data_IF_034738798023
#
_entry.id   IF_034738798023
#
_cell.length_a   1.000
_cell.length_b   1.000
_cell.length_c   1.000
_cell.angle_alpha   90.00
_cell.angle_beta   90.00
_cell.angle_gamma   90.00
#
_symmetry.space_group_name_H-M   'P 1'
#
loop_
_entity.id
_entity.type
_entity.pdbx_description
1 polymer ?
#
# COMPACT_ATOMS: atom_id res chain seq x y z
N UNK A 1 -5.29 -35.55 -41.95
CA UNK A 1 -6.56 -35.19 -42.61
C UNK A 1 -7.18 -33.95 -41.13
N UNK A 2 -7.13 -32.60 -42.18
CA UNK A 2 -7.13 -31.52 -41.48
C UNK A 2 -8.48 -31.54 -41.37
N UNK A 3 -8.64 -30.68 -40.39
CA UNK A 3 -9.93 -30.18 -39.15
C UNK A 3 -9.97 -28.92 -38.77
N UNK A 4 -9.64 -27.64 -39.53
CA UNK A 4 -10.20 -26.54 -38.86
C UNK A 4 -11.14 -25.35 -39.12
N UNK A 5 -11.98 -25.31 -38.44
CA UNK A 5 -12.85 -24.19 -38.25
C UNK A 5 -13.27 -23.99 -36.78
N UNK A 6 -13.29 -22.94 -36.04
CA UNK A 6 -13.55 -21.55 -36.21
C UNK A 6 -15.29 -21.23 -36.19
N UNK A 7 -15.30 -20.90 -34.70
CA UNK A 7 -16.74 -21.10 -33.88
C UNK A 7 -16.74 -19.72 -33.47
N UNK A 8 -17.12 -18.28 -34.50
CA UNK A 8 -17.03 -17.43 -34.24
C UNK A 8 -18.56 -16.90 -33.27
N UNK A 9 -18.45 -16.48 -32.49
CA UNK A 9 -19.36 -15.43 -31.48
C UNK A 9 -20.24 -14.62 -32.05
N UNK A 10 -21.52 -14.28 -31.95
CA UNK A 10 -21.85 -13.51 -32.50
C UNK A 10 -21.79 -11.82 -31.62
N UNK A 11 -21.77 -11.28 -32.48
CA UNK A 11 -21.95 -9.64 -31.72
C UNK A 11 -23.34 -9.21 -32.11
N UNK A 12 -24.10 -8.84 -30.90
CA UNK A 12 -25.30 -8.46 -30.52
C UNK A 12 -24.98 -6.97 -30.67
N UNK A 13 -25.20 -6.18 -31.98
CA UNK A 13 -25.60 -5.05 -32.13
C UNK A 13 -27.64 -4.74 -31.75
N UNK A 14 -27.30 -3.68 -30.80
CA UNK A 14 -28.41 -3.23 -30.34
C UNK A 14 -28.84 -1.87 -31.33
N UNK A 15 -28.80 -1.55 -32.56
CA UNK A 15 -29.12 -0.26 -33.39
C UNK A 15 -30.66 -0.25 -33.14
N UNK A 16 -31.21 1.07 -33.10
CA UNK A 16 -32.35 1.62 -33.48
C UNK A 16 -33.69 1.74 -32.41
N UNK A 17 -34.38 2.69 -31.82
CA UNK A 17 -35.88 2.93 -32.56
C UNK A 17 -35.60 4.63 -32.17
N UNK A 18 -35.68 5.16 -32.75
CA UNK A 18 -36.09 7.04 -33.27
C UNK A 18 -37.74 6.77 -33.60
N UNK A 19 -38.01 8.24 -32.81
CA UNK A 19 -39.60 8.56 -33.37
C UNK A 19 -40.52 8.70 -32.10
N UNK A 20 -40.50 9.90 -32.06
CA UNK A 20 -42.13 10.22 -31.28
C UNK A 20 -41.78 11.92 -30.81
N UNK A 21 -42.57 13.00 -31.22
CA UNK A 21 -42.34 14.18 -30.42
C UNK A 21 -44.07 14.56 -30.49
N UNK A 22 -44.73 14.61 -29.24
CA UNK A 22 -45.94 15.19 -29.36
C UNK A 22 -46.31 16.18 -28.01
N UNK A 23 -46.71 16.98 -27.88
CA UNK A 23 -46.40 18.27 -26.69
C UNK A 23 -47.80 18.06 -25.74
N UNK A 24 -47.55 19.02 -24.26
CA UNK A 24 -48.26 19.39 -23.40
C UNK A 24 -49.15 19.00 -22.41
N UNK A 25 -48.64 19.58 -21.44
CA UNK A 25 -49.32 20.20 -19.99
C UNK A 25 -48.69 20.56 -18.87
N UNK A 26 -48.46 21.46 -18.54
CA UNK A 26 -47.98 22.16 -17.27
C UNK A 26 -48.96 22.17 -16.00
N UNK A 27 -48.97 20.65 -15.12
CA UNK A 27 -49.65 21.28 -13.02
C UNK A 27 -48.52 20.57 -12.37
N UNK A 28 -47.91 20.95 -11.69
CA UNK A 28 -48.15 20.52 -9.56
C UNK A 28 -46.14 20.27 -9.52
N UNK A 29 -45.74 21.28 -9.30
CA UNK A 29 -44.64 21.01 -7.70
C UNK A 29 -45.27 19.61 -6.78
N UNK A 30 -44.16 18.33 -7.31
CA UNK A 30 -44.51 17.53 -6.30
C UNK A 30 -43.22 17.07 -5.65
N UNK A 31 -41.97 17.86 -5.90
CA UNK A 31 -40.74 17.75 -5.08
C UNK A 31 -40.50 18.12 -3.82
N UNK A 32 -40.95 16.95 -2.80
CA UNK A 32 -39.98 16.97 -1.60
C UNK A 32 -39.49 15.51 -0.80
N UNK A 33 -38.61 14.73 -1.02
CA UNK A 33 -37.97 14.21 0.00
C UNK A 33 -37.15 13.36 -0.08
N UNK A 34 -36.59 13.29 -1.06
CA UNK A 34 -35.13 12.41 -1.30
C UNK A 34 -33.98 13.97 -0.31
N UNK A 35 -33.63 13.16 1.03
CA UNK A 35 -33.42 13.46 1.45
C UNK A 35 -31.67 12.92 1.03
N UNK A 36 -30.84 13.60 0.39
CA UNK A 36 -29.69 13.44 -0.05
C UNK A 36 -28.83 13.40 1.25
N UNK A 37 -27.85 12.68 1.23
CA UNK A 37 -27.09 12.69 2.48
C UNK A 37 -25.99 13.96 2.11
N UNK A 38 -26.06 14.86 3.22
CA UNK A 38 -25.36 16.16 3.39
C UNK A 38 -23.85 15.23 3.72
N UNK A 39 -23.19 15.33 2.04
CA UNK A 39 -21.50 14.61 2.37
C UNK A 39 -20.95 15.74 3.30
N UNK A 40 -20.88 15.17 4.57
CA UNK A 40 -19.73 15.43 5.45
C UNK A 40 -18.64 16.06 4.84
N UNK A 41 -18.51 17.14 5.29
CA UNK A 41 -17.39 17.87 4.46
C UNK A 41 -15.58 16.50 5.14
N UNK A 42 -15.07 16.41 4.07
CA UNK A 42 -14.13 15.13 4.22
C UNK A 42 -12.95 16.22 5.04
N UNK A 43 -12.88 15.99 7.05
CA UNK A 43 -12.04 16.21 7.41
C UNK A 43 -10.64 16.29 6.73
N UNK A 44 -10.04 17.15 6.51
CA UNK A 44 -8.90 17.95 5.72
C UNK A 44 -7.72 17.19 6.93
N UNK A 45 -7.10 15.94 6.24
CA UNK A 45 -6.32 15.25 7.66
C UNK A 45 -5.33 16.31 7.64
N UNK A 46 -4.81 16.64 9.86
CA UNK A 46 -4.07 17.10 9.93
C UNK A 46 -2.75 16.24 10.07
N UNK A 47 -2.29 16.67 8.48
CA UNK A 47 -0.61 16.47 8.51
C UNK A 47 -0.49 15.75 7.21
N UNK A 48 0.62 15.72 6.63
CA UNK A 48 0.95 15.00 5.39
C UNK A 48 0.19 13.93 4.35
N UNK A 49 -0.09 14.49 3.18
CA UNK A 49 -0.89 13.84 2.37
C UNK A 49 -0.40 12.09 2.89
N UNK A 50 -1.64 11.27 2.72
CA UNK A 50 -1.08 9.76 2.93
C UNK A 50 -0.65 8.57 1.81
N UNK A 51 0.39 8.21 2.12
CA UNK A 51 1.38 7.86 1.26
C UNK A 51 2.17 8.52 0.44
N UNK A 52 2.11 9.76 1.34
CA UNK A 52 3.53 10.91 0.74
C UNK A 52 4.72 10.21 1.72
N UNK A 53 6.15 10.58 1.53
CA UNK A 53 7.57 10.11 2.81
C UNK A 53 7.04 11.03 3.88
N UNK A 54 6.84 12.49 3.80
CA UNK A 54 6.27 12.70 4.67
C UNK A 54 5.38 12.04 5.67
N UNK A 55 4.69 11.63 5.28
CA UNK A 55 3.47 11.25 5.85
C UNK A 55 3.69 9.68 6.90
N UNK A 56 4.82 8.90 5.78
CA UNK A 56 5.22 7.73 6.33
C UNK A 56 6.40 7.98 7.44
N UNK A 57 7.30 8.84 7.30
CA UNK A 57 8.28 9.62 8.39
C UNK A 57 7.62 10.17 9.26
N UNK A 58 6.89 10.98 8.98
CA UNK A 58 5.68 11.78 10.50
C UNK A 58 4.37 10.69 11.05
N UNK A 59 4.51 9.39 10.61
CA UNK A 59 3.41 8.46 11.42
C UNK A 59 3.56 8.48 12.95
N UNK A 60 2.30 8.58 13.05
CA UNK A 60 2.54 8.16 14.85
C UNK A 60 2.92 6.71 15.14
N UNK A 61 2.70 6.24 14.26
CA UNK A 61 2.91 4.59 14.47
C UNK A 61 4.44 4.20 15.04
N UNK A 62 5.44 5.06 14.99
CA UNK A 62 6.41 5.11 14.65
C UNK A 62 7.15 5.32 16.30
N UNK A 63 6.74 5.40 17.29
CA UNK A 63 6.53 5.65 19.02
C UNK A 63 7.96 5.81 19.18
N UNK A 64 8.60 3.86 19.14
CA UNK A 64 9.59 3.80 19.83
C UNK A 64 11.05 4.49 19.56
N UNK A 65 11.35 4.43 18.06
CA UNK A 65 12.39 4.33 17.60
C UNK A 65 12.83 5.84 16.65
N UNK A 66 11.80 6.66 17.00
CA UNK A 66 11.62 8.28 16.59
C UNK A 66 12.51 8.68 17.34
N UNK A 67 13.15 9.14 18.23
CA UNK A 67 14.00 9.81 18.72
C UNK A 67 15.52 10.11 18.14
N UNK A 68 15.47 8.58 17.28
CA UNK A 68 16.94 8.58 16.49
C UNK A 68 16.80 9.19 15.06
N UNK A 69 15.86 10.03 14.44
CA UNK A 69 15.48 10.80 13.29
C UNK A 69 16.38 11.95 13.16
N UNK A 70 16.55 12.45 14.36
CA UNK A 70 17.49 13.87 14.82
C UNK A 70 19.11 13.80 13.99
N UNK A 71 19.42 12.60 14.63
CA UNK A 71 20.86 11.94 14.71
C UNK A 71 20.71 11.07 12.65
N UNK A 72 19.90 10.61 12.15
CA UNK A 72 19.94 9.64 11.39
C UNK A 72 19.53 10.25 9.43
N UNK A 73 18.23 11.63 9.74
CA UNK A 73 17.93 12.19 9.34
C UNK A 73 17.19 11.33 8.28
N UNK A 74 16.43 10.94 8.46
CA UNK A 74 15.53 9.88 7.38
C UNK A 74 15.13 10.75 6.48
N UNK A 75 14.23 11.66 6.19
CA UNK A 75 13.59 12.19 5.33
C UNK A 75 14.48 12.56 4.01
N UNK A 76 15.55 13.41 5.17
CA UNK A 76 17.29 13.44 3.77
C UNK A 76 17.71 12.36 3.39
N UNK A 77 17.82 11.59 3.72
CA UNK A 77 18.51 9.79 3.92
C UNK A 77 17.67 9.49 2.26
N UNK A 78 16.60 9.43 2.72
CA UNK A 78 15.29 8.48 1.48
C UNK A 78 15.18 8.95 0.25
N UNK A 79 15.10 10.66 0.53
CA UNK A 79 15.16 11.36 -0.77
C UNK A 79 16.81 11.39 -1.26
N UNK A 80 17.55 11.34 -0.75
CA UNK A 80 18.86 11.68 -1.79
C UNK A 80 18.98 10.14 -2.07
N UNK A 81 18.90 8.66 -1.89
CA UNK A 81 18.28 7.55 -2.43
C UNK A 81 17.21 7.47 -3.57
N UNK A 82 16.85 8.36 -3.92
CA UNK A 82 15.83 9.18 -4.86
C UNK A 82 14.27 7.93 -4.34
N UNK A 83 14.35 7.45 -3.52
CA UNK A 83 12.61 6.54 -2.90
C UNK A 83 11.62 6.82 -2.93
N UNK A 84 10.99 6.24 -4.50
CA UNK A 84 9.44 6.13 -4.55
C UNK A 84 8.62 4.99 -4.52
N UNK A 85 7.32 5.27 -4.44
CA UNK A 85 6.34 4.50 -4.01
C UNK A 85 6.27 3.11 -4.26
N UNK A 86 6.61 3.08 -5.95
CA UNK A 86 6.35 1.77 -6.42
C UNK A 86 7.64 0.48 -6.63
N UNK A 87 8.91 1.60 -5.84
CA UNK A 87 9.87 0.83 -5.88
C UNK A 87 9.58 -1.22 -5.06
N UNK A 88 10.56 -1.75 -5.54
CA UNK A 88 11.18 -2.81 -4.88
C UNK A 88 12.58 -2.51 -3.96
N UNK A 89 12.28 -2.57 -2.34
CA UNK A 89 13.65 -2.30 -1.69
C UNK A 89 13.48 -3.52 -0.45
N UNK A 90 14.50 -3.84 -0.92
CA UNK A 90 15.05 -5.04 -0.06
C UNK A 90 15.83 -3.89 1.28
N UNK A 91 15.74 -4.56 2.37
CA UNK A 91 16.19 -3.62 3.80
C UNK A 91 17.29 -4.94 4.53
N UNK A 92 18.39 -4.82 4.26
CA UNK A 92 19.42 -5.80 4.88
C UNK A 92 19.30 -5.54 6.46
N UNK A 93 19.55 -6.70 7.01
CA UNK A 93 19.42 -6.56 8.53
C UNK A 93 18.07 -5.64 9.00
N UNK A 94 16.99 -4.96 9.40
CA UNK A 94 16.58 -4.27 9.42
C UNK A 94 16.50 -4.20 11.19
N UNK A 95 16.97 -4.91 11.89
CA UNK A 95 17.06 -4.66 13.15
C UNK A 95 15.71 -4.81 13.84
N UNK A 96 15.31 -3.72 14.80
CA UNK A 96 14.42 -3.57 15.54
C UNK A 96 13.26 -2.81 14.34
N UNK A 97 13.98 -2.51 13.54
CA UNK A 97 12.66 -1.89 12.66
C UNK A 97 12.55 -0.59 12.27
N UNK A 98 13.67 0.28 12.52
CA UNK A 98 13.30 1.63 12.38
C UNK A 98 13.28 2.16 10.79
N UNK A 99 13.52 1.85 9.93
CA UNK A 99 13.40 2.53 8.48
C UNK A 99 12.25 1.55 8.10
N UNK A 100 11.82 -0.03 8.90
CA UNK A 100 10.60 -0.51 8.63
C UNK A 100 9.20 0.36 8.98
N UNK A 101 9.55 0.83 9.66
CA UNK A 101 8.40 1.65 10.12
C UNK A 101 7.96 2.71 9.16
N UNK A 102 8.98 2.90 8.23
CA UNK A 102 8.86 4.27 6.72
C UNK A 102 8.51 3.40 5.61
N UNK A 103 9.07 2.39 5.33
CA UNK A 103 9.36 1.97 4.43
C UNK A 103 7.97 1.44 3.94
N UNK A 104 7.91 0.51 4.62
CA UNK A 104 6.60 -0.49 4.56
C UNK A 104 5.57 0.09 4.34
N UNK A 105 5.19 0.97 5.20
CA UNK A 105 4.05 1.43 5.07
C UNK A 105 3.62 2.59 3.63
N UNK A 106 5.02 3.47 3.19
CA UNK A 106 4.99 4.07 2.06
C UNK A 106 4.71 3.47 0.96
N UNK A 107 5.46 2.21 1.03
CA UNK A 107 5.84 1.29 -0.01
C UNK A 107 4.51 0.55 -0.39
N UNK A 108 3.62 0.19 0.76
CA UNK A 108 2.59 -0.43 0.61
C UNK A 108 1.56 0.78 0.27
N UNK A 109 1.39 1.47 0.58
CA UNK A 109 0.30 2.92 -0.36
C UNK A 109 0.89 3.10 -1.58
N UNK A 110 1.90 3.17 -1.74
CA UNK A 110 2.68 2.97 -3.57
C UNK A 110 2.54 1.88 -4.53
N UNK A 111 1.75 0.67 -4.33
CA UNK A 111 1.97 -0.48 -4.85
C UNK A 111 3.79 -1.09 -4.68
N UNK A 112 4.32 -0.74 -3.87
CA UNK A 112 5.53 -1.06 -4.20
C UNK A 112 5.65 -2.09 -3.50
N UNK A 113 6.84 -3.13 -3.58
CA UNK A 113 7.43 -3.88 -2.70
C UNK A 113 8.89 -3.74 -1.77
N UNK A 114 8.11 -4.45 -0.17
CA UNK A 114 9.47 -4.50 0.77
C UNK A 114 10.06 -5.33 1.41
N UNK A 115 10.81 -5.95 1.14
CA UNK A 115 11.41 -6.79 1.21
C UNK A 115 12.40 -6.87 2.87
N UNK A 116 12.60 -7.86 3.98
CA UNK A 116 13.17 -7.67 4.91
C UNK A 116 14.08 -8.75 4.54
N UNK A 117 15.35 -8.55 4.79
CA UNK A 117 16.47 -9.32 4.55
C UNK A 117 17.39 -9.45 5.73
N UNK A 118 17.04 -10.12 6.64
CA UNK A 118 17.06 -10.49 8.48
C UNK A 118 17.91 -11.25 8.17
N UNK A 119 18.29 -11.86 9.46
CA UNK A 119 19.78 -12.79 9.96
C UNK A 119 18.98 -13.91 9.25
N UNK A 120 19.66 -15.03 8.63
CA UNK A 120 19.40 -16.87 8.57
C UNK A 120 19.59 -17.40 9.74
N UNK A 121 18.05 -18.13 10.11
CA UNK A 121 17.73 -18.82 10.93
C UNK A 121 18.12 -20.25 10.75
N UNK A 122 17.93 -21.29 11.83
CA UNK A 122 18.01 -22.69 11.81
C UNK A 122 18.94 -23.29 12.43
N UNK A 123 19.32 -24.23 12.15
CA UNK A 123 21.08 -24.95 12.77
C UNK A 123 21.97 -24.47 12.74
N UNK A 124 22.28 -23.91 13.80
CA UNK A 124 23.99 -23.18 14.38
C UNK A 124 23.83 -21.54 14.13
N UNK A 125 22.67 -21.37 14.16
CA UNK A 125 22.44 -19.72 14.35
C UNK A 125 22.34 -19.39 15.69
N UNK A 126 22.47 -18.17 15.49
CA UNK A 126 22.97 -17.31 16.46
C UNK A 126 21.51 -17.45 17.39
N UNK A 127 21.60 -17.87 19.05
CA UNK A 127 20.18 -17.67 19.92
C UNK A 127 19.68 -16.41 19.47
N UNK A 128 20.39 -15.01 19.51
CA UNK A 128 20.07 -13.56 19.67
C UNK A 128 19.75 -13.26 18.33
N UNK A 129 20.19 -13.79 17.38
CA UNK A 129 19.77 -13.60 15.97
C UNK A 129 18.44 -14.06 15.57
N UNK A 130 18.22 -15.25 16.12
CA UNK A 130 16.76 -15.95 16.11
C UNK A 130 15.45 -15.39 17.00
N UNK A 131 15.92 -14.26 18.03
CA UNK A 131 15.12 -13.62 18.91
C UNK A 131 14.74 -12.61 18.32
N UNK A 132 15.73 -12.05 17.53
CA UNK A 132 15.85 -10.65 16.72
C UNK A 132 14.73 -11.07 15.21
N UNK A 133 14.91 -12.02 14.46
CA UNK A 133 13.83 -12.40 13.77
C UNK A 133 12.71 -12.69 14.03
N UNK A 134 12.11 -13.19 15.31
CA UNK A 134 10.97 -13.47 15.90
C UNK A 134 10.27 -12.44 16.08
N UNK A 135 11.07 -11.38 16.84
CA UNK A 135 10.91 -10.04 17.74
C UNK A 135 9.82 -8.87 16.41
N UNK A 136 11.26 -8.88 15.26
CA UNK A 136 11.01 -8.21 14.21
C UNK A 136 9.74 -8.85 13.44
N UNK A 137 9.44 -10.55 13.25
CA UNK A 137 7.69 -10.93 12.37
C UNK A 137 6.87 -10.83 13.69
N UNK A 138 6.64 -10.66 15.17
CA UNK A 138 5.84 -10.23 15.71
C UNK A 138 5.42 -8.91 15.45
N UNK A 139 6.08 -7.93 15.71
CA UNK A 139 5.97 -6.41 15.12
C UNK A 139 5.36 -6.41 13.94
N UNK A 140 5.90 -6.55 13.10
CA UNK A 140 5.06 -5.89 11.64
C UNK A 140 4.89 -6.69 10.97
N UNK A 141 4.79 -8.09 11.42
CA UNK A 141 3.63 -9.26 10.34
C UNK A 141 2.23 -9.01 10.47
N UNK A 142 1.41 -8.83 11.77
CA UNK A 142 0.53 -8.65 12.40
C UNK A 142 -0.33 -7.51 11.72
N UNK A 143 -0.06 -6.34 11.71
CA UNK A 143 -0.97 -4.82 11.23
C UNK A 143 -0.25 -4.68 9.30
N UNK A 144 -1.05 -6.01 8.64
CA UNK A 144 -0.91 -5.79 7.37
C UNK A 144 -1.65 -4.60 6.31
N UNK A 145 -2.35 -3.92 7.15
CA UNK A 145 -3.49 -2.81 7.22
C UNK A 145 -2.10 -1.54 6.83
N UNK A 146 -1.76 -1.31 7.74
CA UNK A 146 -0.07 -0.05 7.70
C UNK A 146 0.72 -0.30 6.81
N UNK A 147 1.48 -1.51 7.63
CA UNK A 147 2.57 -2.44 6.70
C UNK A 147 2.66 -3.22 5.79
N UNK A 148 1.48 -2.92 5.14
CA UNK A 148 1.50 -4.17 3.86
C UNK A 148 2.33 -5.20 4.11
N UNK A 149 2.03 -5.87 3.06
CA UNK A 149 3.22 -7.58 3.17
C UNK A 149 4.42 -7.17 3.08
N UNK A 150 4.79 -7.82 4.06
CA UNK A 150 6.62 -7.64 4.30
C UNK A 150 7.03 -8.83 3.66
N UNK A 151 7.71 -9.21 2.77
CA UNK A 151 8.64 -10.36 2.26
C UNK A 151 9.39 -10.46 3.48
N UNK A 152 9.93 -11.39 3.66
CA UNK A 152 10.68 -12.03 4.69
C UNK A 152 12.09 -12.85 4.04
N UNK A 153 13.08 -12.19 3.90
CA UNK A 153 14.08 -13.46 3.35
C UNK A 153 15.14 -13.65 4.57
N UNK A 154 16.44 -14.18 4.32
CA UNK A 154 17.49 -14.39 4.81
C UNK A 154 19.52 -13.86 4.05
N UNK A 155 20.01 -12.95 4.62
CA UNK A 155 20.92 -12.64 4.06
C UNK A 155 21.90 -13.11 5.47
N UNK A 156 23.05 -13.84 4.70
CA UNK A 156 23.98 -14.56 5.64
C UNK A 156 25.02 -15.60 4.80
N UNK A 157 25.65 -16.33 6.11
CA UNK A 157 27.18 -17.11 5.44
C UNK A 157 26.37 -18.25 3.82
N UNK A 158 25.22 -18.69 3.92
CA UNK A 158 24.79 -19.45 2.63
C UNK A 158 23.98 -18.62 1.59
N UNK A 159 23.82 -17.29 1.86
CA UNK A 159 23.33 -16.50 0.73
C UNK A 159 23.85 -16.32 -0.32
N UNK A 160 23.15 -16.89 -1.70
CA UNK A 160 24.24 -16.50 -3.01
C UNK A 160 23.09 -17.35 -4.02
#
# INVERSE_FOLDING_TARGET
MTDLTDGLRPFLSRRGILSGVAASALVGLAACGKKEPTAEPEETPNGPPKGSLEWAVAGPWRAQDRWRDAARHPMETLRFFGLQPRMTVVDFWPGSGWYTEILAPYLAEGAGHYIAAGFQTGTGADPAQVQLMAAFQQRFANDRKLYGEIELTSFGPTSG
#
